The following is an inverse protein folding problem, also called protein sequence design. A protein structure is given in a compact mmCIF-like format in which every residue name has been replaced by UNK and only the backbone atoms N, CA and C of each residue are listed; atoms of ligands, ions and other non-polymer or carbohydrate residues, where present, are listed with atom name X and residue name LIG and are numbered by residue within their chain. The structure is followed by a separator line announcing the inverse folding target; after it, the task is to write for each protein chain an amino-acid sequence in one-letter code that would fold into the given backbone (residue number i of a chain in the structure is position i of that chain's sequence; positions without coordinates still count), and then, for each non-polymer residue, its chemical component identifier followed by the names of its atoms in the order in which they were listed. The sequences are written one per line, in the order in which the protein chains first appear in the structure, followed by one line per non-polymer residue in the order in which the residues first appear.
data_IF_540165334324
#
_entry.id   IF_540165334324
#
_cell.length_a   1.000
_cell.length_b   1.000
_cell.length_c   1.000
_cell.angle_alpha   90.00
_cell.angle_beta   90.00
_cell.angle_gamma   90.00
#
_symmetry.space_group_name_H-M   'P 1'
#
loop_
_entity.id
_entity.type
_entity.pdbx_description
1 polymer ?
#
# COMPACT_ATOMS: atom_id res chain seq x y z
N UNK A 1 7.88 23.59 -3.34
CA UNK A 1 8.73 22.53 -3.05
C UNK A 1 7.41 21.49 -2.75
N UNK A 2 8.22 19.80 -2.58
CA UNK A 2 6.82 19.03 -2.72
C UNK A 2 5.47 19.27 -1.89
N UNK A 3 5.95 19.43 -0.37
CA UNK A 3 4.86 19.26 0.62
C UNK A 3 4.50 20.62 0.51
N UNK A 4 4.23 22.05 -0.09
CA UNK A 4 3.46 23.05 0.03
C UNK A 4 2.21 22.60 -1.53
N UNK A 5 2.46 21.19 -1.76
CA UNK A 5 1.13 20.71 -2.81
C UNK A 5 0.15 20.43 -1.92
N UNK A 6 0.65 20.54 -0.50
CA UNK A 6 -1.00 19.93 0.73
C UNK A 6 -1.68 21.20 0.57
N UNK A 7 -1.24 22.77 0.28
CA UNK A 7 -1.76 23.62 0.70
C UNK A 7 -3.20 24.65 -0.66
N UNK A 8 -2.64 23.35 -1.36
CA UNK A 8 -3.17 23.71 -2.84
C UNK A 8 -4.10 22.53 -3.57
N UNK A 9 -3.96 21.66 -2.68
CA UNK A 9 -4.73 20.10 -3.53
C UNK A 9 -5.60 19.30 -2.40
N UNK A 10 -6.45 18.42 -2.86
CA UNK A 10 -7.72 17.90 -2.09
C UNK A 10 -7.55 17.96 -1.06
N UNK A 11 -7.98 17.98 -0.02
CA UNK A 11 -8.27 17.33 1.54
C UNK A 11 -8.24 16.31 1.76
N UNK A 12 -8.13 15.03 1.18
CA UNK A 12 -8.16 13.75 1.27
C UNK A 12 -7.19 13.08 1.79
N UNK A 13 -5.83 13.67 2.12
CA UNK A 13 -4.80 12.41 2.68
C UNK A 13 -5.43 11.69 3.81
N UNK A 14 -4.62 10.78 4.27
CA UNK A 14 -4.86 10.10 5.26
C UNK A 14 -3.68 9.77 6.14
N UNK A 15 -2.61 9.58 5.15
CA UNK A 15 -1.26 9.24 5.52
C UNK A 15 -0.29 10.77 4.45
N UNK A 16 0.87 10.90 4.81
CA UNK A 16 1.56 11.95 4.00
C UNK A 16 2.64 12.36 4.95
N UNK A 17 4.07 12.22 4.20
CA UNK A 17 5.01 12.08 4.64
C UNK A 17 5.35 11.67 6.38
N UNK A 18 5.01 10.54 6.56
CA UNK A 18 4.93 9.71 7.60
C UNK A 18 5.14 8.71 8.13
N UNK A 19 5.11 8.25 7.07
CA UNK A 19 5.45 6.37 6.56
C UNK A 19 6.04 5.86 5.17
N UNK A 20 6.12 4.64 5.50
CA UNK A 20 6.65 4.25 3.96
C UNK A 20 5.77 4.02 3.21
N UNK A 21 4.78 4.72 2.68
CA UNK A 21 3.50 4.88 1.66
C UNK A 21 2.26 6.13 2.36
N UNK A 22 2.59 6.69 1.18
CA UNK A 22 0.73 7.66 1.47
C UNK A 22 -0.49 7.11 1.60
N UNK A 23 -1.51 7.77 1.86
CA UNK A 23 -2.88 7.02 1.68
C UNK A 23 -3.68 8.13 1.86
N UNK A 24 -4.70 8.16 0.69
CA UNK A 24 -6.16 8.85 0.51
C UNK A 24 -7.25 8.26 0.73
N UNK A 25 -8.20 9.12 1.62
CA UNK A 25 -9.69 8.45 1.50
C UNK A 25 -9.89 7.66 0.56
N UNK A 26 -10.86 6.29 0.77
CA UNK A 26 -11.55 5.80 0.24
C UNK A 26 -12.88 5.31 0.35
N UNK A 27 -13.49 4.37 0.08
CA UNK A 27 -14.46 3.96 0.54
C UNK A 27 -15.02 2.96 0.77
N UNK A 28 -16.39 2.74 1.50
CA UNK A 28 -16.99 1.75 1.66
C UNK A 28 -16.92 0.47 1.02
N UNK A 29 -16.18 -0.82 1.21
CA UNK A 29 -16.52 -2.03 0.51
C UNK A 29 -16.91 -3.39 0.52
N UNK A 30 -17.35 -4.28 0.76
CA UNK A 30 -17.89 -5.54 0.64
C UNK A 30 -16.33 -6.10 0.55
N UNK A 31 -15.58 -6.92 1.55
CA UNK A 31 -14.46 -7.76 1.54
C UNK A 31 -14.79 -8.61 2.66
N UNK A 32 -14.44 -10.05 1.77
CA UNK A 32 -14.62 -11.35 2.36
C UNK A 32 -13.21 -11.64 3.58
N UNK A 33 -13.60 -12.20 4.46
CA UNK A 33 -12.41 -12.15 5.79
C UNK A 33 -12.92 -13.47 6.69
N UNK A 34 -12.40 -14.15 7.17
CA UNK A 34 -12.40 -14.93 8.40
C UNK A 34 -13.29 -14.46 9.48
N UNK A 35 -14.12 -14.81 10.16
CA UNK A 35 -14.86 -13.94 11.48
C UNK A 35 -13.89 -14.08 12.40
N UNK A 36 -12.69 -15.12 12.70
CA UNK A 36 -12.13 -14.87 13.64
C UNK A 36 -11.16 -15.47 13.19
N UNK A 37 -9.13 -14.65 13.22
CA UNK A 37 -8.33 -14.69 12.60
C UNK A 37 -6.95 -15.65 13.08
N UNK A 38 -7.68 -15.93 14.69
CA UNK A 38 -6.27 -17.14 15.05
C UNK A 38 -7.05 -18.56 15.74
N UNK A 39 -8.00 -18.58 15.21
CA UNK A 39 -8.93 -20.30 14.97
C UNK A 39 -9.71 -20.93 13.44
N UNK A 40 -9.82 -21.86 13.22
CA UNK A 40 -10.76 -22.30 12.14
C UNK A 40 -12.36 -21.66 12.10
N UNK A 41 -12.14 -20.71 11.43
CA UNK A 41 -13.66 -20.19 11.04
C UNK A 41 -14.08 -20.08 9.78
N UNK A 42 -15.25 -19.70 9.61
CA UNK A 42 -15.94 -19.24 7.82
C UNK A 42 -15.44 -17.94 7.54
N UNK A 43 -15.54 -18.00 6.51
CA UNK A 43 -15.40 -16.65 5.79
C UNK A 43 -16.73 -15.90 5.99
N UNK A 44 -16.64 -14.53 5.87
CA UNK A 44 -17.86 -13.97 5.43
C UNK A 44 -17.88 -13.08 4.78
N UNK A 45 -18.95 -12.23 4.41
CA UNK A 45 -18.69 -10.66 3.56
C UNK A 45 -18.93 -9.80 4.57
N UNK A 46 -18.14 -8.86 4.74
CA UNK A 46 -18.48 -7.84 5.83
C UNK A 46 -18.44 -5.68 4.80
N UNK A 47 -19.37 -5.28 5.12
CA UNK A 47 -18.92 -4.07 4.45
C UNK A 47 -17.65 -3.48 5.15
N UNK A 48 -16.58 -2.44 5.14
CA UNK A 48 -15.26 -2.43 5.67
C UNK A 48 -14.90 -0.99 4.73
N UNK A 49 -14.34 0.21 5.54
CA UNK A 49 -14.24 1.43 5.45
C UNK A 49 -12.38 0.86 4.89
N UNK A 50 -12.18 0.87 3.26
CA UNK A 50 -10.84 0.72 2.64
C UNK A 50 -10.13 1.99 2.16
N UNK A 51 -9.28 2.36 3.03
CA UNK A 51 -8.89 3.44 2.53
C UNK A 51 -7.24 2.70 1.41
N UNK A 52 -6.69 3.82 0.29
CA UNK A 52 -6.21 3.91 -1.00
C UNK A 52 -4.75 4.09 -0.51
N UNK A 53 -4.06 3.38 -1.05
CA UNK A 53 -2.17 2.82 -0.07
C UNK A 53 -1.83 3.73 -2.12
N UNK A 54 -0.88 4.57 -1.77
CA UNK A 54 0.18 4.66 -3.11
C UNK A 54 1.55 4.75 -2.52
N UNK A 55 2.57 3.98 -3.49
CA UNK A 55 4.02 4.01 -3.09
C UNK A 55 4.81 3.85 -4.25
N UNK A 56 6.06 4.15 -4.64
CA UNK A 56 6.75 4.22 -5.99
C UNK A 56 7.97 4.11 -5.55
N UNK A 57 8.51 3.23 -5.82
CA UNK A 57 10.08 2.86 -5.56
C UNK A 57 11.22 2.73 -6.91
N UNK A 58 12.07 3.24 -7.00
CA UNK A 58 12.86 2.34 -8.14
C UNK A 58 14.26 1.60 -7.58
N UNK A 59 14.37 0.54 -8.44
CA UNK A 59 15.75 0.14 -7.98
C UNK A 59 16.82 0.15 -9.09
N UNK A 60 17.39 1.18 -9.68
CA UNK A 60 18.23 1.40 -11.23
C UNK A 60 19.45 0.56 -11.05
N UNK A 61 19.87 1.14 -9.80
CA UNK A 61 21.40 0.80 -9.68
C UNK A 61 21.94 -1.12 -9.75
N UNK A 62 21.06 -2.17 -8.54
CA UNK A 62 21.24 -3.18 -8.62
C UNK A 62 20.54 -3.67 -10.13
N UNK A 63 19.48 -3.88 -10.74
CA UNK A 63 18.82 -4.33 -12.11
C UNK A 63 19.79 -3.75 -12.85
N UNK A 64 20.97 -2.55 -13.11
CA UNK A 64 21.40 -2.20 -14.19
C UNK A 64 22.63 -2.93 -14.24
N UNK A 65 23.12 -4.37 -12.88
CA UNK A 65 24.19 -5.51 -12.71
C UNK A 65 23.62 -6.64 -12.69
N UNK A 66 22.47 -6.90 -12.34
CA UNK A 66 21.77 -7.63 -12.56
C UNK A 66 20.14 -7.87 -12.81
N UNK A 67 19.59 -7.70 -13.93
CA UNK A 67 18.21 -6.97 -14.34
C UNK A 67 17.31 -7.82 -13.55
N UNK A 68 17.19 -9.41 -13.71
CA UNK A 68 16.09 -10.01 -13.28
C UNK A 68 15.90 -10.15 -11.32
N UNK A 69 17.18 -10.19 -10.69
CA UNK A 69 17.10 -10.11 -9.08
C UNK A 69 16.54 -8.63 -8.55
N UNK A 70 17.46 -7.89 -9.71
CA UNK A 70 17.16 -6.32 -9.44
C UNK A 70 15.82 -5.38 -9.64
N UNK A 71 15.01 -5.92 -10.35
CA UNK A 71 13.66 -6.30 -10.49
C UNK A 71 13.00 -6.75 -9.83
N UNK A 72 12.90 -7.96 -9.54
CA UNK A 72 12.37 -8.75 -8.18
C UNK A 72 12.59 -8.10 -7.11
N UNK A 73 13.66 -7.60 -6.56
CA UNK A 73 13.57 -7.25 -5.64
C UNK A 73 13.02 -5.69 -4.80
N UNK A 74 13.19 -5.00 -6.21
CA UNK A 74 12.46 -3.25 -6.35
C UNK A 74 10.91 -3.71 -6.11
N UNK A 75 10.34 -4.99 -6.70
CA UNK A 75 9.02 -5.02 -6.62
C UNK A 75 8.84 -5.61 -5.05
N UNK A 76 9.53 -6.20 -4.76
CA UNK A 76 9.59 -6.97 -3.13
C UNK A 76 9.45 -5.59 -2.37
N UNK A 77 10.79 -4.76 -2.34
CA UNK A 77 10.63 -3.63 -1.52
C UNK A 77 9.32 -2.50 -1.29
N UNK A 78 8.82 -2.65 -2.42
CA UNK A 78 7.32 -1.75 -2.36
C UNK A 78 6.37 -2.79 -2.02
N UNK A 79 6.23 -4.46 -1.89
CA UNK A 79 5.02 -5.03 -1.62
C UNK A 79 5.38 -4.77 -0.10
N UNK A 80 6.54 -4.89 0.50
CA UNK A 80 6.65 -4.73 1.77
C UNK A 80 6.45 -3.28 2.60
N UNK A 81 6.44 -1.89 1.67
CA UNK A 81 6.55 -0.76 1.90
C UNK A 81 4.96 -0.91 2.05
N UNK A 82 3.92 -1.41 1.50
CA UNK A 82 2.52 -1.32 1.51
C UNK A 82 2.03 -1.91 2.77
N UNK A 83 2.89 -3.61 2.88
CA UNK A 83 2.11 -4.04 3.90
C UNK A 83 2.64 -3.54 5.66
N UNK A 84 3.67 -2.76 5.46
CA UNK A 84 4.21 -1.97 6.49
C UNK A 84 3.26 -0.75 6.90
N UNK A 85 2.37 -0.58 6.01
CA UNK A 85 1.72 0.94 5.98
C UNK A 85 0.95 0.80 7.56
N UNK A 86 1.15 1.99 8.48
CA UNK A 86 0.58 1.66 9.60
C UNK A 86 0.76 0.77 10.89
N UNK A 87 -0.53 0.14 10.78
CA UNK A 87 -0.24 -1.52 11.43
C UNK A 87 -1.20 -2.61 10.55
N UNK A 88 -0.33 -2.00 8.91
CA UNK A 88 -0.82 -4.07 8.60
C UNK A 88 -1.64 -3.20 7.24
N UNK A 89 -0.94 -3.35 5.80
CA UNK A 89 -2.12 -3.27 4.75
C UNK A 89 -1.79 -4.21 3.92
N UNK A 90 -3.11 -4.19 2.94
CA UNK A 90 -3.34 -5.07 1.73
C UNK A 90 -2.68 -4.86 -0.06
N UNK A 91 -2.09 -5.55 -0.10
CA UNK A 91 -1.18 -5.05 -1.89
C UNK A 91 -2.60 -5.82 -2.81
N UNK A 92 -3.47 -4.99 -3.48
CA UNK A 92 -4.15 -4.88 -4.43
C UNK A 92 -3.77 -5.17 -5.76
N UNK A 93 -2.74 -4.11 -6.29
CA UNK A 93 -2.22 -3.96 -7.48
C UNK A 93 -0.98 -3.30 -7.14
N UNK A 94 -0.31 -3.57 -8.94
CA UNK A 94 1.06 -3.03 -9.03
C UNK A 94 1.27 -2.51 -10.33
N UNK A 95 2.09 -1.67 -10.64
CA UNK A 95 2.51 -1.36 -12.29
C UNK A 95 4.43 -1.06 -12.23
N UNK A 96 4.34 -1.90 -13.41
CA UNK A 96 5.94 -2.20 -13.74
C UNK A 96 6.24 -0.37 -14.15
#
# INVERSE_FOLDING_TARGET
MIMSTQENSNKNNVIQFSDNSSAIKGFDVKVIQPVNTTEVSKMEEIDAGRHIIFTAETHNFPTGVAPFPGATTGTGGRIRDVQATGRGAHVVAGTA
#
